data_IF_225364439450
#
_entry.id   IF_225364439450
#
_cell.length_a   1.000
_cell.length_b   1.000
_cell.length_c   1.000
_cell.angle_alpha   90.00
_cell.angle_beta   90.00
_cell.angle_gamma   90.00
#
_symmetry.space_group_name_H-M   'P 1'
#
loop_
_entity.id
_entity.type
_entity.pdbx_description
1 polymer ?
#
# COMPACT_ATOMS: atom_id res chain seq x y z
N UNK A 1 -2.77 -7.96 6.62
CA UNK A 1 -2.34 -6.85 5.00
C UNK A 1 -2.37 -8.42 4.42
N UNK A 2 -2.71 -7.78 3.06
CA UNK A 2 -2.74 -9.01 1.99
C UNK A 2 -1.49 -7.78 0.81
N UNK A 3 -0.21 -8.88 0.58
CA UNK A 3 0.29 -8.50 -0.65
C UNK A 3 0.10 -8.79 -2.07
N UNK A 4 -0.31 -8.05 -2.85
CA UNK A 4 -0.34 -7.90 -4.64
C UNK A 4 0.27 -7.48 -5.33
N UNK A 5 0.44 -7.40 -6.36
CA UNK A 5 1.33 -7.17 -7.69
C UNK A 5 0.41 -6.03 -8.50
N UNK A 6 0.91 -5.07 -8.92
CA UNK A 6 -0.27 -4.06 -9.62
C UNK A 6 -0.08 -4.11 -11.14
N UNK A 7 -0.79 -3.90 -12.09
CA UNK A 7 -0.89 -4.20 -13.19
C UNK A 7 0.46 -3.29 -13.90
N UNK A 8 0.77 -2.02 -12.75
CA UNK A 8 2.13 -1.02 -13.32
C UNK A 8 3.36 -1.74 -13.03
N UNK A 9 3.03 -3.31 -12.25
CA UNK A 9 4.56 -4.02 -12.01
C UNK A 9 5.12 -3.16 -10.71
N UNK A 10 4.91 -2.81 -9.69
CA UNK A 10 4.66 -2.70 -8.13
C UNK A 10 4.38 -3.44 -7.64
N UNK A 11 4.30 -3.30 -6.00
CA UNK A 11 3.55 -3.91 -5.10
C UNK A 11 3.15 -3.19 -4.22
N UNK A 12 1.57 -3.44 -4.04
CA UNK A 12 0.63 -2.76 -3.43
C UNK A 12 0.44 -4.05 -2.06
N UNK A 13 -0.32 -3.06 -1.10
CA UNK A 13 -1.00 -4.10 0.09
C UNK A 13 -2.00 -3.88 0.21
N UNK A 14 -3.71 -4.85 0.12
CA UNK A 14 -5.16 -4.30 0.39
C UNK A 14 -4.51 -4.21 1.83
N UNK A 15 -4.94 -3.27 2.71
CA UNK A 15 -5.08 -2.99 4.58
C UNK A 15 -6.59 -2.49 4.74
N UNK A 16 -6.98 -2.64 5.88
CA UNK A 16 -7.88 -1.81 6.26
C UNK A 16 -7.49 -0.62 7.34
N UNK A 17 -7.85 0.01 7.93
CA UNK A 17 -7.72 1.42 8.18
C UNK A 17 -7.30 0.61 9.85
N UNK A 18 -8.01 -0.30 10.78
CA UNK A 18 -7.06 -0.47 11.68
C UNK A 18 -5.54 -0.40 11.88
N UNK A 19 -5.33 -2.05 10.12
CA UNK A 19 -3.69 -1.85 10.12
C UNK A 19 -2.89 -0.51 9.58
N UNK A 20 -3.80 0.55 8.97
CA UNK A 20 -2.86 1.71 9.04
C UNK A 20 -2.27 2.06 10.13
N UNK A 21 -2.92 2.38 11.80
CA UNK A 21 -3.17 2.98 12.65
C UNK A 21 -1.58 2.02 12.74
N UNK A 22 -1.27 0.86 13.08
CA UNK A 22 -0.06 0.40 13.43
C UNK A 22 1.25 0.59 12.67
N UNK A 23 0.80 2.09 11.46
CA UNK A 23 1.45 2.65 11.17
C UNK A 23 1.78 4.55 11.19
N UNK A 24 0.79 4.73 12.29
CA UNK A 24 0.29 5.72 12.22
C UNK A 24 -0.78 6.95 11.87
N UNK A 25 -1.02 5.78 10.62
CA UNK A 25 -2.59 6.44 10.03
C UNK A 25 -3.84 6.22 10.76
N UNK A 26 -4.84 6.70 10.19
CA UNK A 26 -6.13 7.38 10.47
C UNK A 26 -7.38 6.42 9.45
N UNK A 27 -6.55 5.57 8.89
CA UNK A 27 -7.85 5.06 7.36
C UNK A 27 -8.15 6.19 6.45
N UNK A 28 -7.59 7.21 6.40
CA UNK A 28 -7.89 8.86 5.31
C UNK A 28 -6.98 8.43 4.19
N UNK A 29 -7.79 8.52 3.07
CA UNK A 29 -6.78 8.24 1.87
C UNK A 29 -5.75 10.02 1.60
N UNK A 30 -4.56 9.40 1.54
CA UNK A 30 -3.53 10.60 1.38
C UNK A 30 -3.79 11.52 0.05
N UNK A 31 -4.51 10.55 -0.93
CA UNK A 31 -5.27 11.87 -2.11
C UNK A 31 -6.23 12.11 -2.15
N UNK A 32 -7.26 12.02 -1.32
CA UNK A 32 -8.62 12.67 -1.37
C UNK A 32 -9.53 13.05 -0.21
N UNK A 33 -8.27 12.93 0.94
CA UNK A 33 -9.09 13.14 2.12
C UNK A 33 -10.40 12.49 2.42
N UNK A 34 -10.64 11.79 2.15
CA UNK A 34 -11.76 10.55 2.51
C UNK A 34 -11.50 9.86 2.79
N UNK A 35 -12.61 9.39 4.43
CA UNK A 35 -11.86 8.16 5.21
C UNK A 35 -12.17 7.12 3.93
N UNK A 36 -11.50 5.91 3.70
CA UNK A 36 -11.20 4.51 3.41
C UNK A 36 -11.24 3.79 5.02
N UNK A 37 -12.61 2.75 5.10
CA UNK A 37 -11.93 1.75 5.98
C UNK A 37 -11.03 0.54 5.48
N UNK A 38 -11.32 0.52 4.06
CA UNK A 38 -10.53 -0.06 3.25
C UNK A 38 -9.49 0.40 2.58
N UNK A 39 -8.39 0.17 2.31
CA UNK A 39 -7.62 0.96 1.05
C UNK A 39 -6.35 -0.05 0.44
N UNK A 40 -5.78 0.53 0.30
CA UNK A 40 -4.78 0.26 -0.42
C UNK A 40 -3.31 1.23 0.04
N UNK A 41 -2.21 0.61 0.41
CA UNK A 41 -0.61 1.06 0.94
C UNK A 41 -0.24 0.54 -0.55
N UNK A 42 0.25 1.79 -0.91
CA UNK A 42 1.35 1.95 -1.95
C UNK A 42 3.08 2.03 -2.12
N UNK A 43 3.54 1.38 -1.43
CA UNK A 43 5.00 1.23 -0.73
C UNK A 43 5.76 2.29 -1.58
N UNK A 44 5.97 2.45 -3.16
CA UNK A 44 6.45 3.02 -3.77
C UNK A 44 5.90 4.63 -3.35
N UNK A 45 4.87 4.78 -2.97
CA UNK A 45 4.65 6.08 -3.06
C UNK A 45 4.52 6.60 -1.12
N UNK A 46 4.88 5.46 -0.60
CA UNK A 46 4.55 5.50 0.76
C UNK A 46 3.26 5.89 1.39
N UNK A 47 1.83 5.39 0.02
CA UNK A 47 0.61 6.27 0.67
C UNK A 47 -0.45 5.43 1.32
N UNK A 48 -1.24 5.70 1.63
CA UNK A 48 -2.28 4.81 1.78
C UNK A 48 -3.30 5.19 1.25
N UNK A 49 -4.77 5.10 0.44
CA UNK A 49 -5.31 5.50 -0.40
C UNK A 49 -6.72 4.51 -0.36
N UNK A 50 -7.92 5.41 -0.87
CA UNK A 50 -9.04 4.72 -0.91
C UNK A 50 -9.19 3.80 -2.70
N UNK A 51 -10.06 3.11 -2.47
CA UNK A 51 -9.96 2.05 -3.63
C UNK A 51 -10.00 2.94 -5.32
N UNK A 52 -10.92 3.99 -4.89
CA UNK A 52 -10.78 5.13 -6.42
C UNK A 52 -9.36 5.58 -6.69
N UNK A 53 -8.82 6.25 -5.67
CA UNK A 53 -7.72 6.88 -6.00
C UNK A 53 -6.53 5.32 -6.35
N UNK A 54 -6.22 4.46 -5.85
CA UNK A 54 -5.57 3.25 -6.47
C UNK A 54 -5.97 3.12 -7.45
N UNK A 55 -7.22 2.91 -8.17
CA UNK A 55 -7.43 2.20 -9.58
C UNK A 55 -6.85 3.96 -10.26
N UNK A 56 -7.45 4.91 -10.41
CA UNK A 56 -6.44 5.82 -10.87
C UNK A 56 -5.31 5.81 -11.07
N UNK A 57 -4.54 5.61 -9.99
CA UNK A 57 -3.19 5.80 -9.89
C UNK A 57 -2.28 4.02 -10.87
N UNK A 58 -3.11 3.29 -10.51
CA UNK A 58 -2.60 1.99 -11.70
C UNK A 58 -3.08 2.52 -12.74
N UNK A 59 -3.97 3.12 -13.47
CA UNK A 59 -4.42 3.16 -14.86
C UNK A 59 -3.47 4.18 -15.62
N UNK A 60 -2.67 5.06 -14.43
CA UNK A 60 -1.73 6.15 -15.17
C UNK A 60 -0.17 5.88 -14.99
N UNK A 61 0.04 4.60 -13.71
CA UNK A 61 1.37 4.55 -13.02
C UNK A 61 1.86 3.79 -14.04
N UNK A 62 3.42 4.45 -14.36
CA UNK A 62 4.37 3.73 -15.13
C UNK A 62 5.62 3.28 -13.80
N UNK A 63 5.82 1.99 -14.23
CA UNK A 63 7.16 1.52 -13.62
C UNK A 63 8.46 2.35 -13.47
N UNK A 64 8.86 2.70 -12.82
CA UNK A 64 10.46 3.21 -13.20
C UNK A 64 11.26 2.47 -12.52
N UNK A 65 12.39 1.34 -12.76
CA UNK A 65 13.37 0.52 -11.94
C UNK A 65 14.36 1.81 -10.91
N UNK A 66 14.40 2.89 -10.98
CA UNK A 66 15.10 3.87 -10.27
C UNK A 66 13.74 3.76 -8.89
N UNK A 67 12.68 3.98 -8.52
CA UNK A 67 12.22 3.68 -7.47
C UNK A 67 12.34 2.42 -6.87
N UNK A 68 12.53 1.32 -7.38
CA UNK A 68 12.95 -0.23 -6.78
C UNK A 68 13.53 -0.12 -4.95
N UNK A 69 14.52 0.75 -4.37
CA UNK A 69 15.12 1.04 -3.43
C UNK A 69 14.00 1.65 -2.68
N UNK A 70 13.30 2.35 -3.26
CA UNK A 70 12.53 3.71 -2.37
C UNK A 70 10.65 2.10 -2.10
N UNK A 71 10.63 1.46 -2.92
CA UNK A 71 9.80 0.60 -2.83
C UNK A 71 10.04 -0.35 -1.69
N UNK A 72 11.12 -0.87 -1.77
CA UNK A 72 11.89 -2.24 -1.04
C UNK A 72 12.10 -1.89 0.52
N UNK A 73 12.47 -0.60 0.80
CA UNK A 73 12.63 0.09 1.90
C UNK A 73 11.02 0.09 3.02
N UNK A 74 10.00 0.84 1.52
CA UNK A 74 8.75 0.90 2.39
C UNK A 74 8.25 -0.30 2.40
N UNK A 75 8.29 -1.35 1.83
CA UNK A 75 7.72 -2.73 1.81
C UNK A 75 8.48 -3.12 3.43
N UNK A 76 9.79 -2.97 3.70
CA UNK A 76 10.42 -4.02 4.67
C UNK A 76 9.97 -2.66 6.01
N UNK A 77 9.71 -1.70 5.78
CA UNK A 77 8.64 -1.00 7.16
C UNK A 77 7.39 -1.86 7.62
N UNK A 78 6.59 -1.69 6.35
CA UNK A 78 5.50 -2.05 6.02
C UNK A 78 5.04 -3.31 6.77
N UNK A 79 6.11 -4.66 6.54
CA UNK A 79 6.12 -5.86 6.91
C UNK A 79 6.38 -6.20 8.30
N UNK A 80 7.55 -4.91 8.68
CA UNK A 80 7.71 -5.12 10.20
C UNK A 80 6.78 -4.46 11.19
N UNK A 81 5.74 -3.97 10.43
CA UNK A 81 4.55 -2.72 11.60
C UNK A 81 3.52 -3.90 11.45
N UNK A 82 3.15 -4.57 10.13
CA UNK A 82 1.76 -5.06 9.95
C UNK A 82 1.68 -6.46 9.75
N UNK A 83 1.04 -7.82 10.43
CA UNK A 83 1.50 -8.64 9.76
C UNK A 83 0.46 -8.93 8.44
N UNK A 84 1.35 -9.98 7.64
CA UNK A 84 0.92 -10.16 6.40
C UNK A 84 0.28 -11.48 6.11
N UNK A 85 -0.84 -11.42 5.89
CA UNK A 85 -1.29 -12.54 5.60
C UNK A 85 -0.61 -13.73 4.36
N UNK A 86 -0.66 -15.17 4.72
CA UNK A 86 0.25 -15.43 4.25
C UNK A 86 1.52 -16.75 4.13
N UNK A 87 2.46 -15.11 4.78
CA UNK A 87 3.45 -15.32 5.28
C UNK A 87 3.51 -16.61 6.99
N UNK A 88 3.64 -17.35 7.05
CA UNK A 88 4.05 -17.97 8.42
C UNK A 88 3.13 -19.26 8.24
N UNK A 89 1.78 -19.69 7.36
CA UNK A 89 1.72 -20.80 7.02
C UNK A 89 3.07 -22.07 6.49
N UNK A 90 3.44 -22.71 7.84
CA UNK A 90 4.28 -23.78 7.64
C UNK A 90 3.40 -24.84 8.11
#
# INVERSE_FOLDING_TARGET
MKKIKTSVGYTAYQATAYETALLGGAGICDHCNQFAPKGYLIPVLNHYVCRECFDRWEQRGKFYPEDLPVEQRTIAYYEAMIPVEGEGAV
#
